data_IF_194184547709
#
_entry.id   IF_194184547709
#
_cell.length_a   1.000
_cell.length_b   1.000
_cell.length_c   1.000
_cell.angle_alpha   90.00
_cell.angle_beta   90.00
_cell.angle_gamma   90.00
#
_symmetry.space_group_name_H-M   'P 1'
#
loop_
_entity.id
_entity.type
_entity.pdbx_description
1 polymer ?
#
# COMPACT_ATOMS: atom_id res chain seq x y z
N UNK A 1 18.15 -1.21 -61.07
CA UNK A 1 17.20 -0.48 -60.03
C UNK A 1 16.48 -0.77 -59.48
N UNK A 2 16.16 -1.36 -58.55
CA UNK A 2 14.80 -1.28 -57.17
C UNK A 2 15.58 -1.49 -56.10
N UNK A 3 16.05 -0.39 -55.32
CA UNK A 3 16.55 -0.32 -54.37
C UNK A 3 14.93 0.10 -53.42
N UNK A 4 14.44 -0.20 -52.48
CA UNK A 4 13.66 0.34 -51.08
C UNK A 4 12.30 -0.57 -50.68
N UNK A 5 13.16 -0.89 -49.88
CA UNK A 5 11.80 -1.03 -48.66
C UNK A 5 11.94 -2.21 -47.68
N UNK A 6 12.67 -1.42 -46.52
CA UNK A 6 12.88 -2.61 -45.05
C UNK A 6 13.00 -1.62 -43.99
N UNK A 7 12.70 -0.41 -43.53
CA UNK A 7 12.74 0.97 -43.03
C UNK A 7 11.95 0.87 -41.70
N UNK A 8 10.46 0.18 -41.72
CA UNK A 8 10.23 0.63 -40.87
C UNK A 8 9.70 -0.32 -39.78
N UNK A 9 10.23 -1.80 -39.50
CA UNK A 9 9.80 -2.85 -38.65
C UNK A 9 10.91 -2.19 -37.53
N UNK A 10 11.86 -1.54 -36.87
CA UNK A 10 12.37 -1.02 -36.08
C UNK A 10 11.72 -0.50 -34.87
N UNK A 11 11.16 0.49 -35.40
CA UNK A 11 10.28 1.32 -34.27
C UNK A 11 9.22 1.12 -33.17
N UNK A 12 8.86 -0.37 -33.56
CA UNK A 12 7.61 -0.48 -32.84
C UNK A 12 8.09 -1.16 -31.75
N UNK A 13 9.19 -1.78 -31.87
CA UNK A 13 10.06 -2.63 -30.63
C UNK A 13 10.77 -2.07 -29.70
N UNK A 14 10.52 -0.77 -29.80
CA UNK A 14 11.85 0.14 -29.31
C UNK A 14 10.71 0.90 -27.73
N UNK A 15 9.40 1.30 -28.19
CA UNK A 15 8.49 1.62 -27.03
C UNK A 15 8.46 0.64 -26.03
N UNK A 16 8.29 -0.87 -26.40
CA UNK A 16 7.92 -1.78 -25.56
C UNK A 16 8.98 -2.00 -24.25
N UNK A 17 10.34 -1.80 -24.90
CA UNK A 17 11.11 -1.60 -24.14
C UNK A 17 11.80 -1.08 -23.94
N UNK A 18 11.31 0.71 -23.72
CA UNK A 18 11.47 1.77 -23.19
C UNK A 18 10.50 1.81 -22.39
N UNK A 19 9.40 1.25 -22.30
CA UNK A 19 8.09 1.23 -21.21
C UNK A 19 8.59 0.38 -20.16
N UNK A 20 9.10 -0.72 -20.41
CA UNK A 20 9.21 -1.95 -19.23
C UNK A 20 10.49 -1.09 -18.84
N UNK A 21 11.68 -0.65 -19.41
CA UNK A 21 12.58 -0.28 -18.85
C UNK A 21 12.27 0.86 -17.73
N UNK A 22 11.23 2.10 -18.46
CA UNK A 22 10.81 2.80 -17.11
C UNK A 22 10.03 2.11 -16.01
N UNK A 23 8.88 1.56 -16.11
CA UNK A 23 8.19 0.66 -15.22
C UNK A 23 9.31 -0.02 -14.05
N UNK A 24 10.37 -0.64 -14.65
CA UNK A 24 11.31 -1.11 -13.66
C UNK A 24 12.29 -0.15 -12.93
N UNK A 25 11.75 0.82 -13.67
CA UNK A 25 13.54 2.25 -13.42
C UNK A 25 15.11 1.65 -13.65
N UNK A 26 14.74 1.16 -14.72
CA UNK A 26 16.20 0.88 -15.51
C UNK A 26 17.18 1.93 -15.83
N UNK A 27 17.90 1.57 -15.50
CA UNK A 27 19.32 3.08 -15.25
C UNK A 27 20.44 2.37 -16.67
N UNK A 28 19.99 1.68 -17.68
CA UNK A 28 20.88 1.42 -18.86
C UNK A 28 21.00 2.36 -19.61
N UNK A 29 21.02 3.52 -19.49
CA UNK A 29 21.25 5.17 -20.01
C UNK A 29 22.51 6.08 -19.12
N UNK A 30 22.68 5.03 -17.76
CA UNK A 30 23.86 5.55 -16.95
C UNK A 30 25.52 5.28 -17.11
N UNK A 31 26.12 5.74 -17.91
CA UNK A 31 27.96 5.13 -18.04
C UNK A 31 28.78 5.27 -16.74
N UNK A 32 27.81 5.12 -15.84
CA UNK A 32 28.41 4.85 -14.68
C UNK A 32 28.03 3.40 -13.78
N UNK A 33 28.67 2.66 -13.41
CA UNK A 33 28.75 0.98 -12.92
C UNK A 33 27.20 1.10 -12.54
N UNK A 34 26.44 0.22 -12.73
CA UNK A 34 25.00 0.00 -12.48
C UNK A 34 25.05 -0.15 -11.04
N UNK A 35 25.79 -0.80 -10.70
CA UNK A 35 26.70 -1.54 -9.38
C UNK A 35 25.64 -0.02 -7.84
N UNK A 36 26.47 1.32 -8.31
CA UNK A 36 26.66 2.19 -7.15
C UNK A 36 25.13 3.11 -7.71
N UNK A 37 24.50 2.78 -8.90
CA UNK A 37 23.45 3.87 -9.10
C UNK A 37 22.51 2.62 -8.27
N UNK A 38 22.47 1.49 -8.21
CA UNK A 38 21.33 0.37 -7.66
C UNK A 38 21.38 1.05 -5.57
N UNK A 39 22.88 0.87 -5.92
CA UNK A 39 23.66 1.43 -4.55
C UNK A 39 23.33 2.73 -3.50
N UNK A 40 23.19 3.65 -4.33
CA UNK A 40 23.23 5.10 -3.99
C UNK A 40 21.32 5.64 -3.80
N UNK A 41 20.58 4.67 -4.66
CA UNK A 41 18.87 4.89 -4.92
C UNK A 41 18.48 4.22 -3.58
N UNK A 42 18.64 2.75 -3.29
CA UNK A 42 18.65 1.61 -2.83
C UNK A 42 18.97 2.01 -0.94
N UNK A 43 20.44 2.29 -0.90
CA UNK A 43 21.16 2.61 0.27
C UNK A 43 21.00 4.33 0.41
N UNK A 44 20.91 5.20 -0.23
CA UNK A 44 20.77 6.47 -0.02
C UNK A 44 19.30 6.83 0.07
N UNK A 45 18.07 6.05 -0.55
CA UNK A 45 16.97 6.19 0.15
C UNK A 45 16.39 5.81 1.71
N UNK A 46 17.03 4.46 1.59
CA UNK A 46 16.69 3.58 2.90
C UNK A 46 17.80 4.81 4.42
N UNK A 47 18.75 5.21 3.99
CA UNK A 47 19.88 6.04 4.71
C UNK A 47 18.73 7.34 4.61
N UNK A 48 18.50 8.04 3.97
CA UNK A 48 17.25 9.26 3.99
C UNK A 48 16.49 8.95 4.91
N UNK A 49 15.56 8.18 5.14
CA UNK A 49 14.70 7.88 5.76
C UNK A 49 14.63 7.26 7.34
N UNK A 50 15.77 6.99 7.45
CA UNK A 50 16.47 6.30 8.79
C UNK A 50 17.30 7.83 9.30
N UNK A 51 17.85 8.76 8.52
CA UNK A 51 18.44 10.25 8.94
C UNK A 51 17.45 10.89 9.30
N UNK A 52 15.88 11.16 8.81
CA UNK A 52 15.08 11.90 9.28
C UNK A 52 14.16 11.37 10.51
N UNK A 53 14.08 9.59 10.75
CA UNK A 53 14.01 9.60 12.23
C UNK A 53 14.75 10.31 12.92
N UNK A 54 16.37 9.81 12.67
CA UNK A 54 17.41 9.92 13.53
C UNK A 54 17.38 11.54 14.42
N UNK A 55 16.78 12.90 13.19
CA UNK A 55 16.44 13.84 13.53
C UNK A 55 15.59 14.36 14.31
N UNK A 56 14.64 13.59 14.03
CA UNK A 56 13.27 14.07 14.84
C UNK A 56 13.45 13.45 16.16
N UNK A 57 14.15 12.21 16.51
CA UNK A 57 14.57 11.59 17.81
C UNK A 57 15.01 12.49 18.40
N UNK A 58 16.77 13.30 18.03
CA UNK A 58 17.04 13.54 18.54
C UNK A 58 16.15 15.36 19.02
N UNK A 59 15.80 15.83 18.12
CA UNK A 59 14.55 17.36 18.21
C UNK A 59 13.95 16.73 19.55
N UNK A 60 13.28 15.55 19.36
CA UNK A 60 12.01 15.53 20.31
C UNK A 60 12.72 15.06 21.60
N UNK A 61 13.83 14.47 22.16
CA UNK A 61 14.55 13.94 22.81
C UNK A 61 14.99 15.52 23.48
N UNK A 62 15.71 16.17 22.89
CA UNK A 62 15.98 17.56 23.09
C UNK A 62 14.88 18.58 23.74
N UNK A 63 13.85 18.70 23.16
CA UNK A 63 12.55 18.53 24.04
C UNK A 63 12.07 18.41 24.54
N UNK A 64 11.99 16.69 25.00
CA UNK A 64 11.88 16.68 26.17
C UNK A 64 13.07 17.12 27.57
N UNK A 65 13.92 16.93 27.04
CA UNK A 65 15.13 17.49 27.90
C UNK A 65 15.04 18.81 28.79
N UNK A 66 14.68 19.94 27.71
CA UNK A 66 14.25 21.45 28.14
C UNK A 66 13.39 21.39 29.35
N UNK A 67 11.91 20.79 28.70
CA UNK A 67 10.46 20.68 29.28
C UNK A 67 11.16 20.12 30.88
N UNK A 68 11.83 18.57 30.73
CA UNK A 68 11.55 17.73 32.24
C UNK A 68 13.03 18.47 33.54
N UNK A 69 14.18 19.28 32.74
CA UNK A 69 14.96 19.27 33.55
C UNK A 69 15.10 20.78 33.91
N UNK A 70 15.04 22.09 32.83
CA UNK A 70 15.74 23.36 33.01
C UNK A 70 13.61 23.59 33.23
N UNK A 71 13.01 23.41 32.91
CA UNK A 71 11.53 24.42 32.90
C UNK A 71 10.40 23.54 34.28
N UNK A 72 11.35 22.26 34.47
CA UNK A 72 10.42 21.75 35.62
C UNK A 72 9.55 20.89 35.60
N UNK A 73 9.18 20.91 34.00
CA UNK A 73 7.30 20.41 33.88
C UNK A 73 7.69 18.89 33.76
N UNK A 74 7.66 17.78 35.07
CA UNK A 74 8.00 16.43 34.36
C UNK A 74 6.79 16.28 33.90
N UNK A 75 5.63 16.41 34.67
CA UNK A 75 4.59 15.39 33.46
C UNK A 75 4.12 16.00 31.85
N UNK A 76 4.28 17.28 32.06
CA UNK A 76 4.35 17.86 30.76
C UNK A 76 4.95 17.20 29.94
N UNK A 77 6.73 17.34 30.18
CA UNK A 77 7.50 16.69 29.16
C UNK A 77 7.34 14.71 28.78
N UNK A 78 6.75 14.19 29.95
CA UNK A 78 6.52 12.81 29.56
C UNK A 78 5.20 12.46 28.93
N UNK A 79 3.83 13.48 28.94
CA UNK A 79 2.90 13.54 28.32
C UNK A 79 3.11 13.77 26.52
N UNK A 80 3.85 15.09 26.53
CA UNK A 80 4.75 15.26 25.56
C UNK A 80 5.50 14.22 24.62
N UNK A 81 6.01 13.55 25.03
CA UNK A 81 7.18 12.69 24.50
C UNK A 81 6.40 11.53 24.00
N UNK A 82 5.58 11.17 25.15
CA UNK A 82 4.50 10.33 25.24
C UNK A 82 3.92 10.08 23.61
N UNK A 83 2.82 11.23 23.42
CA UNK A 83 2.53 11.21 22.33
C UNK A 83 2.96 11.75 20.95
N UNK A 84 4.47 12.31 20.83
CA UNK A 84 5.70 12.30 20.23
C UNK A 84 5.64 11.63 18.75
N UNK A 85 6.27 11.64 17.89
CA UNK A 85 6.08 10.55 16.62
C UNK A 85 7.28 9.50 16.78
N UNK A 86 8.29 10.25 18.18
CA UNK A 86 9.28 8.59 18.42
C UNK A 86 8.47 7.83 19.49
N UNK A 87 7.84 8.83 20.32
CA UNK A 87 7.31 7.93 21.60
C UNK A 87 6.26 6.76 21.04
N UNK A 88 5.21 7.78 20.49
CA UNK A 88 4.01 6.57 19.33
C UNK A 88 4.69 5.38 19.04
N UNK A 89 5.95 5.76 18.43
CA UNK A 89 6.83 4.20 18.05
C UNK A 89 6.88 3.35 19.03
N UNK A 90 8.20 3.95 19.96
CA UNK A 90 8.40 3.18 20.82
C UNK A 90 7.36 2.52 21.91
N UNK A 91 6.33 3.34 22.32
CA UNK A 91 4.97 2.76 23.07
C UNK A 91 4.19 2.28 22.46
N UNK A 92 3.92 2.32 21.24
CA UNK A 92 3.36 1.17 20.31
C UNK A 92 2.09 1.80 20.74
N UNK A 93 1.26 2.99 21.40
CA UNK A 93 0.11 3.33 21.36
C UNK A 93 -0.78 4.12 20.57
N UNK A 94 0.27 4.38 19.07
CA UNK A 94 -0.57 4.87 18.10
C UNK A 94 -1.54 5.83 17.57
N UNK A 95 -1.20 7.13 18.65
CA UNK A 95 -1.77 8.28 18.27
C UNK A 95 -0.70 9.51 18.95
N UNK A 96 -0.90 10.14 17.75
CA UNK A 96 0.23 10.94 17.36
C UNK A 96 -0.49 12.54 17.56
N UNK A 97 0.29 12.89 18.98
CA UNK A 97 -0.09 14.43 18.68
C UNK A 97 1.04 15.66 18.37
N UNK A 98 0.24 16.20 17.22
CA UNK A 98 1.32 17.59 17.22
C UNK A 98 2.49 17.59 16.29
N UNK A 99 1.96 16.53 15.65
CA UNK A 99 3.35 16.11 14.35
C UNK A 99 3.14 17.09 13.16
N UNK A 100 4.43 17.59 13.04
CA UNK A 100 4.40 18.65 11.75
C UNK A 100 3.75 17.50 10.59
N UNK A 101 2.54 18.13 9.67
CA UNK A 101 2.32 17.73 8.23
C UNK A 101 3.53 17.69 7.52
N UNK A 102 4.07 18.20 7.17
CA UNK A 102 5.48 18.44 5.86
C UNK A 102 6.11 17.32 6.51
N UNK A 103 6.73 17.25 7.70
CA UNK A 103 7.45 15.57 8.43
C UNK A 103 6.82 14.30 8.01
N UNK A 104 4.93 14.49 8.48
CA UNK A 104 4.33 13.47 8.38
C UNK A 104 4.30 13.02 6.96
N UNK A 105 3.67 13.86 5.58
CA UNK A 105 4.40 13.66 4.76
C UNK A 105 5.81 13.41 3.82
N UNK A 106 6.49 13.89 4.48
CA UNK A 106 8.31 13.20 3.79
C UNK A 106 7.98 11.91 4.35
N UNK A 107 8.13 11.51 5.79
CA UNK A 107 7.86 10.38 6.12
C UNK A 107 7.30 9.25 4.95
N UNK A 108 6.10 9.55 4.95
CA UNK A 108 4.97 8.64 3.88
C UNK A 108 5.09 8.34 2.68
N UNK A 109 5.92 9.46 2.52
CA UNK A 109 7.15 9.27 0.68
C UNK A 109 8.08 8.11 1.39
N UNK A 110 8.68 8.84 1.73
CA UNK A 110 10.13 7.38 1.76
C UNK A 110 9.19 6.12 2.46
N UNK A 111 8.56 5.92 3.72
CA UNK A 111 8.26 4.53 4.00
C UNK A 111 7.68 3.62 3.55
N UNK A 112 5.96 4.74 2.46
CA UNK A 112 5.10 3.96 1.71
C UNK A 112 5.56 4.10 0.41
N UNK A 113 5.46 5.16 -0.23
CA UNK A 113 5.72 5.70 -1.96
C UNK A 113 6.57 4.56 -2.20
N UNK A 114 8.14 5.36 -1.77
CA UNK A 114 9.06 4.38 -2.25
C UNK A 114 9.68 3.31 -1.38
N UNK A 115 9.09 2.58 -0.55
CA UNK A 115 9.10 1.43 -0.03
C UNK A 115 9.80 0.57 -0.41
N UNK A 116 9.01 -0.02 -2.33
CA UNK A 116 9.22 -0.87 -2.74
C UNK A 116 10.05 -0.43 -3.86
N UNK A 117 10.50 0.59 -4.23
CA UNK A 117 11.85 0.82 -4.92
C UNK A 117 13.03 0.83 -4.57
N UNK A 118 13.01 0.82 -3.00
CA UNK A 118 14.08 1.30 -2.20
C UNK A 118 15.08 -0.36 -2.02
N UNK A 119 13.24 -1.04 -1.55
CA UNK A 119 13.81 -2.50 -1.66
C UNK A 119 14.07 -3.12 -2.39
N UNK A 120 13.53 -3.12 -3.97
CA UNK A 120 14.10 -3.89 -4.95
C UNK A 120 15.23 -3.64 -5.34
N UNK A 121 15.99 -1.86 -5.27
CA UNK A 121 17.19 -1.52 -5.54
C UNK A 121 17.95 -2.46 -4.52
N UNK A 122 17.75 -2.75 -3.21
CA UNK A 122 18.11 -2.84 -2.18
C UNK A 122 18.53 -4.55 -1.81
N UNK A 123 17.68 -5.25 -2.46
CA UNK A 123 17.68 -6.79 -3.16
C UNK A 123 18.74 -6.96 -4.33
N UNK A 124 18.13 -6.59 -5.15
CA UNK A 124 19.07 -6.82 -6.12
C UNK A 124 20.47 -6.36 -5.95
N UNK A 125 21.36 -6.13 -5.21
CA UNK A 125 22.43 -5.83 -4.48
C UNK A 125 23.08 -7.11 -4.13
N UNK A 126 21.98 -7.85 -3.21
CA UNK A 126 22.36 -9.10 -3.16
C UNK A 126 22.01 -10.51 -3.66
N UNK A 127 21.23 -10.48 -4.77
CA UNK A 127 21.13 -11.68 -5.67
C UNK A 127 22.62 -11.89 -6.97
N UNK A 128 22.85 -13.25 -7.25
CA UNK A 128 23.35 -13.53 -7.64
C UNK A 128 23.43 -14.92 -8.44
N UNK A 129 23.37 -14.55 -9.92
CA UNK A 129 23.18 -15.91 -10.84
C UNK A 129 23.89 -17.63 -10.17
N UNK A 130 23.44 -18.42 -11.15
CA UNK A 130 23.73 -19.77 -10.88
C UNK A 130 25.16 -19.98 -11.14
N UNK A 131 25.45 -19.08 -11.81
CA UNK A 131 26.92 -19.01 -12.70
C UNK A 131 28.26 -18.14 -11.78
N UNK A 132 27.67 -17.94 -10.33
CA UNK A 132 28.46 -17.31 -9.40
C UNK A 132 28.90 -16.01 -9.40
N UNK A 133 28.15 -15.31 -10.61
CA UNK A 133 28.07 -13.92 -10.68
C UNK A 133 27.34 -12.67 -10.01
N UNK A 134 27.26 -11.46 -9.68
CA UNK A 134 25.78 -10.65 -9.21
C UNK A 134 25.10 -9.98 -10.82
N UNK A 135 23.94 -10.13 -10.46
CA UNK A 135 22.91 -10.24 -11.34
C UNK A 135 22.86 -8.87 -11.94
N UNK A 136 22.94 -7.77 -11.57
CA UNK A 136 22.84 -6.01 -12.13
C UNK A 136 24.66 -6.38 -12.46
N UNK A 137 25.33 -7.66 -12.26
CA UNK A 137 27.01 -6.72 -12.96
C UNK A 137 27.51 -8.14 -13.07
N UNK A 138 27.68 -8.55 -13.89
CA UNK A 138 28.27 -10.17 -14.26
C UNK A 138 29.79 -10.20 -14.44
N UNK A 139 30.43 -8.70 -14.21
CA UNK A 139 31.60 -8.87 -13.97
C UNK A 139 32.45 -8.95 -12.64
N UNK A 140 31.28 -8.64 -11.50
CA UNK A 140 31.49 -9.04 -10.31
C UNK A 140 31.26 -10.49 -9.76
N UNK A 141 32.03 -10.91 -9.27
CA UNK A 141 32.00 -12.00 -8.62
C UNK A 141 31.11 -12.19 -7.05
N UNK A 142 30.60 -12.75 -7.18
CA UNK A 142 29.44 -13.22 -6.08
C UNK A 142 30.23 -13.17 -4.71
N UNK A 143 29.63 -12.41 -3.47
CA UNK A 143 30.70 -12.38 -2.23
C UNK A 143 32.12 -12.35 -2.39
N UNK A 144 32.37 -11.33 -3.19
CA UNK A 144 34.04 -11.32 -3.13
C UNK A 144 34.33 -9.62 -3.28
N UNK A 145 35.59 -9.44 -2.78
CA UNK A 145 35.99 -7.96 -2.67
C UNK A 145 34.94 -6.83 -2.70
N UNK A 146 34.39 -6.44 -3.56
CA UNK A 146 33.38 -5.03 -3.32
C UNK A 146 31.70 -5.65 -3.41
N UNK A 147 31.29 -6.72 -3.81
CA UNK A 147 29.91 -7.02 -3.43
C UNK A 147 30.39 -7.66 -1.93
N UNK A 148 31.20 -8.34 -1.46
CA UNK A 148 30.92 -8.59 -0.15
C UNK A 148 30.58 -7.21 0.61
N UNK A 149 31.46 -6.00 0.47
CA UNK A 149 31.46 -4.70 1.43
C UNK A 149 29.73 -4.24 0.94
N UNK A 150 28.92 -3.91 -0.29
CA UNK A 150 28.02 -3.05 -0.85
C UNK A 150 26.89 -4.02 -0.52
N UNK A 151 26.42 -6.03 -0.03
CA UNK A 151 25.80 -6.49 -0.09
C UNK A 151 25.99 -6.33 1.33
N UNK A 152 26.62 -6.60 2.35
CA UNK A 152 26.89 -6.47 3.47
C UNK A 152 26.28 -5.09 4.05
N UNK A 153 26.21 -4.10 3.37
CA UNK A 153 25.82 -2.49 3.79
C UNK A 153 24.23 -2.52 3.45
N UNK A 154 23.84 -3.04 2.15
CA UNK A 154 22.10 -3.44 1.73
C UNK A 154 21.81 -4.30 2.74
N UNK A 155 22.22 -5.48 3.00
CA UNK A 155 21.43 -6.08 4.10
C UNK A 155 20.88 -5.61 5.38
N UNK A 156 22.15 -5.32 5.72
CA UNK A 156 21.54 -4.31 7.02
C UNK A 156 20.63 -2.72 6.69
N UNK A 157 21.10 -2.21 6.02
CA UNK A 157 19.79 -1.19 5.76
C UNK A 157 18.62 -2.02 5.73
N UNK A 158 18.70 -2.88 5.20
CA UNK A 158 17.55 -3.93 4.29
C UNK A 158 16.70 -4.12 6.12
N UNK A 159 17.42 -4.83 7.01
CA UNK A 159 17.16 -5.29 8.11
C UNK A 159 16.69 -4.59 8.65
N UNK A 160 16.87 -3.08 8.50
CA UNK A 160 16.56 -1.51 9.25
C UNK A 160 15.62 -0.96 8.61
N UNK A 161 15.43 -1.16 7.79
CA UNK A 161 14.46 0.00 6.96
C UNK A 161 12.76 -0.81 6.27
N UNK A 162 13.29 -1.93 6.68
CA UNK A 162 11.58 -3.06 6.66
C UNK A 162 11.13 -2.79 7.68
N UNK A 163 11.61 -3.29 8.76
CA UNK A 163 11.01 -3.14 9.81
C UNK A 163 10.55 -1.60 10.58
N UNK A 164 11.19 -0.70 10.32
CA UNK A 164 10.59 1.02 10.39
C UNK A 164 9.78 0.72 9.50
N UNK A 165 9.79 0.86 8.46
CA UNK A 165 8.44 1.34 6.92
C UNK A 165 7.35 0.97 8.01
N UNK A 166 7.42 -0.90 8.05
CA UNK A 166 6.16 -1.40 8.50
C UNK A 166 5.90 -0.70 10.14
N UNK A 167 6.84 -0.43 10.76
CA UNK A 167 5.99 0.29 12.52
C UNK A 167 5.77 1.97 11.81
N UNK A 168 6.41 2.74 10.67
CA UNK A 168 6.00 4.16 10.55
C UNK A 168 4.70 4.54 10.03
N UNK A 169 4.58 3.28 8.45
CA UNK A 169 3.38 3.29 7.70
C UNK A 169 2.19 3.56 8.73
N UNK A 170 1.69 2.73 9.21
CA UNK A 170 0.43 2.60 10.17
C UNK A 170 0.43 3.89 10.52
N UNK A 171 1.43 4.79 11.44
CA UNK A 171 1.34 5.78 11.71
C UNK A 171 0.43 6.99 11.13
N UNK A 172 1.24 7.09 9.97
CA UNK A 172 1.21 8.31 9.54
C UNK A 172 -0.36 8.35 8.84
N UNK A 173 -1.33 7.61 9.03
CA UNK A 173 -2.50 7.58 8.50
C UNK A 173 -3.63 8.45 9.45
N UNK A 174 -2.59 8.85 10.76
CA UNK A 174 -3.87 9.44 11.45
C UNK A 174 -3.98 10.81 12.09
N UNK A 175 -3.63 11.69 10.47
CA UNK A 175 -3.13 12.93 11.56
C UNK A 175 -3.95 13.96 10.24
N UNK A 176 -4.93 13.79 10.09
CA UNK A 176 -6.00 14.61 10.24
C UNK A 176 -7.04 15.42 10.90
N UNK A 177 -6.64 16.17 11.51
CA UNK A 177 -6.62 16.88 12.55
C UNK A 177 -8.14 17.53 12.35
N UNK A 178 -8.93 17.25 13.45
CA UNK A 178 -10.44 17.57 14.18
C UNK A 178 -10.05 18.73 14.54
N UNK A 179 -9.47 19.66 13.80
CA UNK A 179 -9.75 21.19 13.95
C UNK A 179 -10.35 22.08 13.24
N UNK A 180 -11.56 21.78 12.62
CA UNK A 180 -12.22 22.74 12.19
C UNK A 180 -13.86 22.57 12.75
N UNK A 181 -14.22 23.10 13.40
CA UNK A 181 -15.85 23.47 13.89
C UNK A 181 -16.73 23.07 12.88
N UNK A 182 -16.61 23.10 11.80
CA UNK A 182 -17.70 22.74 10.51
C UNK A 182 -17.94 21.58 10.79
N UNK A 183 -19.21 21.53 11.21
CA UNK A 183 -20.50 21.28 11.11
C UNK A 183 -20.85 21.54 9.61
N UNK A 184 -20.20 20.36 8.53
CA UNK A 184 -20.99 19.91 7.14
C UNK A 184 -20.02 18.64 6.38
N UNK A 185 -20.71 17.89 6.55
CA UNK A 185 -20.83 16.93 5.26
C UNK A 185 -19.31 15.68 4.64
N UNK A 186 -18.22 16.66 5.55
CA UNK A 186 -17.16 16.02 4.96
C UNK A 186 -16.04 14.83 5.88
N UNK A 187 -16.65 14.22 6.93
CA UNK A 187 -16.17 13.12 7.67
C UNK A 187 -16.44 11.65 7.48
N UNK A 188 -16.84 11.87 6.17
CA UNK A 188 -17.46 10.67 5.65
C UNK A 188 -15.85 9.33 5.27
N UNK A 189 -14.94 9.94 5.30
CA UNK A 189 -13.86 9.44 4.86
C UNK A 189 -12.76 9.18 6.06
N UNK A 190 -13.28 9.80 7.06
CA UNK A 190 -12.19 10.05 8.58
C UNK A 190 -12.31 8.31 8.88
N UNK A 191 -10.54 7.42 9.19
CA UNK A 191 -10.38 6.25 9.45
C UNK A 191 -9.93 6.46 11.06
N UNK A 192 -10.60 7.47 11.47
CA UNK A 192 -10.14 7.67 13.23
C UNK A 192 -10.72 6.59 14.27
N UNK A 193 -11.37 5.89 14.15
CA UNK A 193 -12.34 4.86 14.69
C UNK A 193 -12.03 3.66 14.75
N UNK A 194 -11.07 3.50 13.69
CA UNK A 194 -10.72 1.87 13.14
C UNK A 194 -9.23 1.87 13.14
N UNK A 195 -8.59 2.63 13.74
CA UNK A 195 -6.96 2.71 14.39
C UNK A 195 -6.47 1.10 14.24
N UNK A 196 -7.10 0.38 15.47
CA UNK A 196 -6.32 -0.36 16.35
C UNK A 196 -6.52 -1.55 15.44
N UNK A 197 -7.18 -1.82 14.38
CA UNK A 197 -7.28 -2.53 13.56
C UNK A 197 -6.79 -3.05 12.17
N UNK A 198 -6.68 -1.13 11.22
CA UNK A 198 -6.06 -0.90 10.21
C UNK A 198 -4.45 -0.99 10.15
N UNK A 199 -4.03 -0.57 11.76
CA UNK A 199 -2.32 -1.16 12.37
C UNK A 199 -1.99 -2.26 11.64
N UNK A 200 -2.45 -3.84 12.04
CA UNK A 200 -1.65 -4.97 11.96
C UNK A 200 -1.97 -5.34 10.57
N UNK A 201 -3.06 -4.50 9.91
CA UNK A 201 -3.51 -5.26 8.56
C UNK A 201 -2.73 -4.75 7.55
N UNK A 202 -2.50 -3.35 7.20
CA UNK A 202 -0.82 -2.37 7.08
C UNK A 202 0.29 -3.09 7.00
N UNK A 203 0.27 -3.43 8.11
CA UNK A 203 1.75 -4.14 8.42
C UNK A 203 1.59 -5.43 7.39
N UNK A 204 0.89 -6.46 7.88
CA UNK A 204 0.95 -7.49 6.71
C UNK A 204 0.82 -7.31 5.30
N UNK A 205 0.29 -6.29 4.89
CA UNK A 205 0.07 -5.86 3.55
C UNK A 205 1.71 -5.20 3.14
N UNK A 206 2.70 -4.92 3.95
CA UNK A 206 3.68 -4.44 3.72
C UNK A 206 4.78 -5.42 4.15
N UNK A 207 4.17 -6.48 4.74
CA UNK A 207 5.50 -7.83 5.22
C UNK A 207 4.97 -8.44 4.34
N UNK A 208 3.67 -8.85 3.47
CA UNK A 208 3.51 -9.70 2.33
C UNK A 208 4.33 -8.59 0.93
N UNK A 209 4.57 -7.74 0.80
CA UNK A 209 5.19 -7.19 0.09
C UNK A 209 6.82 -7.37 -0.63
N UNK A 210 7.06 -7.22 1.24
CA UNK A 210 8.47 -7.43 1.24
C UNK A 210 8.73 -8.76 0.80
N UNK A 211 8.12 -10.16 0.85
CA UNK A 211 8.05 -11.49 0.98
C UNK A 211 8.07 -11.60 -0.98
N UNK A 212 7.26 -10.73 -1.49
CA UNK A 212 7.04 -10.73 -2.87
C UNK A 212 8.10 -10.51 -3.51
N UNK A 213 8.84 -9.38 -2.69
CA UNK A 213 10.12 -9.07 -3.46
C UNK A 213 10.99 -9.96 -2.95
N UNK A 214 11.38 -10.44 -1.84
CA UNK A 214 12.24 -11.47 -1.86
C UNK A 214 12.21 -12.78 -2.70
N UNK A 215 10.87 -13.44 -2.69
CA UNK A 215 10.76 -14.37 -2.99
C UNK A 215 11.22 -14.24 -4.66
N UNK A 216 10.23 -13.38 -5.39
CA UNK A 216 11.21 -12.88 -6.51
C UNK A 216 12.19 -12.83 -7.02
N UNK A 217 13.01 -12.39 -6.17
CA UNK A 217 14.93 -12.07 -6.70
C UNK A 217 15.78 -13.10 -5.96
N UNK A 218 15.10 -13.69 -4.94
CA UNK A 218 16.06 -14.85 -4.35
C UNK A 218 15.48 -16.38 -4.38
N UNK A 219 14.14 -16.91 -5.03
CA UNK A 219 13.74 -17.98 -5.14
C UNK A 219 13.55 -18.26 -6.63
N UNK A 220 13.41 -17.10 -7.25
CA UNK A 220 13.14 -17.44 -8.55
C UNK A 220 14.61 -16.94 -9.36
N UNK A 221 15.44 -16.38 -9.33
CA UNK A 221 16.48 -15.58 -9.41
C UNK A 221 15.93 -14.87 -10.30
N UNK A 222 14.47 -14.25 -10.31
CA UNK A 222 14.01 -13.17 -11.12
C UNK A 222 14.10 -13.80 -12.20
N UNK A 223 13.87 -15.12 -12.73
CA UNK A 223 13.48 -15.57 -14.29
C UNK A 223 11.52 -15.33 -13.94
N UNK A 224 11.59 -15.23 -14.95
CA UNK A 224 9.96 -14.49 -15.43
C UNK A 224 9.08 -15.06 -14.84
N UNK A 225 8.97 -16.45 -14.63
CA UNK A 225 7.99 -17.57 -14.27
C UNK A 225 8.06 -17.29 -13.11
N UNK A 226 9.27 -17.72 -12.57
CA UNK A 226 9.05 -17.94 -10.54
C UNK A 226 8.65 -16.37 -10.13
N UNK A 227 9.24 -15.39 -11.14
CA UNK A 227 8.76 -13.92 -10.23
C UNK A 227 6.90 -13.72 -10.40
N UNK A 228 6.26 -14.20 -11.58
CA UNK A 228 4.86 -14.10 -11.66
C UNK A 228 4.20 -15.19 -10.76
N UNK A 229 5.04 -16.51 -10.23
CA UNK A 229 4.42 -17.26 -9.41
C UNK A 229 4.30 -16.81 -8.15
N UNK A 230 5.70 -16.63 -7.67
CA UNK A 230 5.56 -15.89 -6.30
C UNK A 230 4.43 -14.50 -6.12
N UNK A 231 4.14 -13.65 -7.26
CA UNK A 231 3.43 -12.82 -7.10
C UNK A 231 1.89 -13.09 -7.29
N UNK A 232 1.76 -14.02 -7.91
CA UNK A 232 0.16 -15.24 -8.27
C UNK A 232 0.29 -14.79 -6.39
N UNK A 233 1.04 -15.87 -5.89
CA UNK A 233 0.38 -16.83 -4.67
C UNK A 233 0.67 -15.72 -3.85
N UNK A 234 1.56 -14.23 -3.64
CA UNK A 234 1.19 -13.21 -2.41
C UNK A 234 0.03 -12.38 -2.54
N UNK A 235 -0.04 -12.23 -3.81
CA UNK A 235 -1.47 -11.17 -4.26
C UNK A 235 -3.05 -12.53 -4.01
N UNK A 236 -2.71 -13.38 -4.58
CA UNK A 236 -3.81 -14.96 -3.76
C UNK A 236 -4.21 -14.70 -1.80
N UNK A 237 -2.91 -14.61 -1.29
CA UNK A 237 -2.66 -14.77 0.03
C UNK A 237 -3.61 -13.35 0.24
N UNK A 238 -3.10 -12.22 0.34
CA UNK A 238 -3.37 -10.75 0.15
C UNK A 238 -5.07 -10.78 0.28
N UNK A 239 -5.10 -11.15 -0.91
CA UNK A 239 -6.59 -11.53 -1.26
C UNK A 239 -7.81 -12.35 0.07
N UNK A 240 -7.17 -13.37 0.42
CA UNK A 240 -7.72 -14.37 1.10
C UNK A 240 -7.64 -13.84 2.83
N UNK A 241 -6.78 -13.18 2.89
CA UNK A 241 -6.54 -12.58 4.57
C UNK A 241 -7.26 -11.26 4.00
N UNK A 242 -7.34 -10.11 3.29
CA UNK A 242 -8.01 -9.07 3.08
C UNK A 242 -9.81 -9.14 3.20
N UNK A 243 -10.34 -10.59 2.32
CA UNK A 243 -11.63 -11.18 2.55
C UNK A 243 -12.12 -11.66 3.78
N UNK A 244 -10.97 -12.77 4.37
CA UNK A 244 -11.50 -13.23 5.42
C UNK A 244 -11.35 -12.34 6.74
N UNK A 245 -10.62 -11.23 6.71
CA UNK A 245 -10.43 -10.35 8.05
C UNK A 245 -12.08 -9.22 7.48
N UNK A 246 -12.04 -9.23 6.09
CA UNK A 246 -13.57 -8.11 5.68
C UNK A 246 -14.92 -8.68 6.24
N UNK A 247 -14.92 -10.10 5.98
CA UNK A 247 -16.26 -11.26 6.37
C UNK A 247 -15.97 -11.47 7.72
N UNK A 248 -15.01 -11.42 8.92
CA UNK A 248 -14.94 -11.76 10.01
C UNK A 248 -15.47 -10.60 11.00
N UNK A 249 -15.21 -9.52 10.31
CA UNK A 249 -15.50 -8.35 10.74
C UNK A 249 -16.83 -7.56 10.25
N UNK A 250 -17.48 -8.27 9.47
CA UNK A 250 -18.94 -8.20 8.94
C UNK A 250 -19.86 -8.48 10.07
N UNK A 251 -19.79 -9.47 11.13
CA UNK A 251 -20.45 -9.99 12.09
C UNK A 251 -21.28 -8.83 12.91
N UNK A 252 -22.79 -8.62 12.22
CA UNK A 252 -24.31 -7.57 12.19
C UNK A 252 -23.82 -7.60 13.76
N UNK A 253 -24.18 -8.27 14.43
CA UNK A 253 -24.55 -8.60 16.17
C UNK A 253 -23.21 -7.41 17.12
N UNK A 254 -21.90 -6.98 16.40
CA UNK A 254 -20.90 -6.12 16.98
C UNK A 254 -21.28 -4.48 16.21
N UNK A 255 -22.16 -4.42 15.14
CA UNK A 255 -22.70 -3.14 14.76
C UNK A 255 -23.90 -2.70 15.61
N UNK A 256 -24.61 -3.44 16.36
CA UNK A 256 -25.58 -2.88 16.65
C UNK A 256 -25.52 -1.99 17.90
N UNK A 257 -24.47 -2.04 18.80
CA UNK A 257 -23.96 -0.65 19.20
C UNK A 257 -23.19 -0.07 19.01
N UNK A 258 -22.77 0.09 17.88
CA UNK A 258 -21.87 1.37 17.04
C UNK A 258 -22.27 1.83 16.19
N UNK A 259 -23.26 3.22 16.34
CA UNK A 259 -24.37 3.62 15.77
C UNK A 259 -23.85 4.85 14.57
N UNK A 260 -22.18 4.46 14.40
CA UNK A 260 -22.30 4.44 12.56
C UNK A 260 -21.15 4.06 12.66
N UNK A 261 -21.78 2.89 11.28
CA UNK A 261 -20.40 2.36 10.08
C UNK A 261 -19.35 3.08 10.13
N UNK A 262 -18.41 3.09 10.77
CA UNK A 262 -16.99 3.97 10.50
C UNK A 262 -16.36 2.84 9.51
N UNK A 263 -16.20 3.57 8.23
CA UNK A 263 -15.52 3.12 7.13
C UNK A 263 -14.83 2.77 6.92
N UNK A 264 -13.83 0.97 7.49
CA UNK A 264 -12.50 0.28 6.70
C UNK A 264 -13.23 -0.88 5.59
N UNK A 265 -14.37 -0.69 5.59
CA UNK A 265 -15.18 -1.93 4.61
C UNK A 265 -15.18 -1.45 3.55
N UNK A 266 -15.66 -0.58 2.66
CA UNK A 266 -15.14 -0.30 1.43
C UNK A 266 -13.57 -0.02 1.07
N UNK A 267 -12.89 0.46 2.33
CA UNK A 267 -11.11 0.64 0.96
C UNK A 267 -10.92 -0.71 1.76
N UNK A 268 -11.54 -1.87 2.18
CA UNK A 268 -10.47 -3.28 2.59
C UNK A 268 -11.35 -4.27 1.17
N UNK A 269 -12.04 -3.70 0.84
CA UNK A 269 -12.90 -4.26 -0.41
C UNK A 269 -12.19 -4.11 -1.63
N UNK A 270 -11.82 -2.88 -2.32
CA UNK A 270 -11.39 -1.94 -3.08
C UNK A 270 -10.07 -2.78 -2.95
N UNK A 271 -8.99 -2.91 -2.06
CA UNK A 271 -7.59 -3.52 -1.57
C UNK A 271 -8.22 -5.15 -2.37
N UNK A 272 -9.15 -5.70 -1.68
CA UNK A 272 -9.26 -7.19 -1.88
C UNK A 272 -9.55 -7.15 -3.80
N UNK A 273 -10.36 -6.26 -3.99
CA UNK A 273 -10.68 -6.39 -5.65
C UNK A 273 -9.35 -6.22 -6.40
N UNK A 274 -8.72 -4.80 -5.82
CA UNK A 274 -7.07 -4.69 -6.93
C UNK A 274 -5.85 -6.12 -6.33
N UNK A 275 -6.19 -6.60 -5.47
CA UNK A 275 -5.15 -8.22 -4.97
C UNK A 275 -5.91 -8.74 -5.85
N UNK A 276 -6.94 -9.17 -6.27
CA UNK A 276 -7.68 -9.72 -7.41
C UNK A 276 -7.25 -9.99 -8.35
N UNK A 277 -6.89 -8.78 -8.47
CA UNK A 277 -7.00 -8.12 -10.16
C UNK A 277 -5.11 -8.23 -10.30
N UNK A 278 -4.48 -7.93 -9.84
CA UNK A 278 -2.94 -8.52 -9.34
C UNK A 278 -2.64 -10.48 -9.76
N UNK A 279 -3.80 -10.76 -9.13
CA UNK A 279 -3.43 -12.34 -9.32
C UNK A 279 -3.90 -12.84 -10.63
N UNK A 280 -5.05 -12.02 -11.47
CA UNK A 280 -5.73 -12.35 -12.66
C UNK A 280 -4.70 -11.85 -13.41
N UNK A 281 -3.90 -10.70 -13.20
CA UNK A 281 -2.30 -10.46 -14.25
C UNK A 281 -1.52 -11.53 -14.17
N UNK A 282 -1.52 -11.88 -13.07
CA UNK A 282 -0.64 -13.07 -13.21
C UNK A 282 -0.81 -14.09 -13.90
N UNK A 283 -1.82 -14.94 -13.63
CA UNK A 283 -2.52 -16.08 -14.70
C UNK A 283 -2.19 -15.55 -15.98
N UNK A 284 -2.85 -14.50 -16.52
CA UNK A 284 -2.89 -14.10 -18.06
C UNK A 284 -1.25 -14.19 -18.56
N UNK A 285 -0.40 -13.42 -17.44
CA UNK A 285 0.89 -13.36 -18.30
C UNK A 285 1.58 -14.67 -18.09
N UNK A 286 1.41 -15.62 -17.07
CA UNK A 286 1.74 -17.09 -17.33
C UNK A 286 1.05 -17.65 -18.48
N UNK A 287 0.07 -17.48 -19.04
CA UNK A 287 -1.44 -17.82 -20.20
C UNK A 287 -0.03 -17.64 -21.42
N UNK A 288 0.09 -16.28 -21.20
CA UNK A 288 1.20 -15.79 -22.46
C UNK A 288 2.52 -16.12 -22.20
N UNK A 289 3.29 -16.45 -21.67
CA UNK A 289 4.74 -16.69 -21.70
C UNK A 289 4.99 -18.44 -22.03
N UNK A 290 3.40 -19.22 -21.40
CA UNK A 290 3.17 -20.51 -22.25
C UNK A 290 2.31 -20.77 -23.59
N UNK A 291 2.30 -19.63 -24.44
CA UNK A 291 2.01 -19.53 -25.73
C UNK A 291 0.21 -19.69 -25.39
N UNK A 292 -0.52 -20.51 -24.40
CA UNK A 292 -1.36 -21.26 -24.56
C UNK A 292 -2.47 -20.23 -24.85
N UNK A 293 -2.46 -18.99 -24.62
CA UNK A 293 -3.90 -17.70 -24.65
C UNK A 293 -4.04 -17.41 -26.46
N UNK A 294 -2.80 -17.73 -26.97
CA UNK A 294 -4.25 -17.56 -28.52
C UNK A 294 -4.95 -19.01 -29.20
N UNK A 295 -4.71 -20.17 -28.72
CA UNK A 295 -5.28 -21.17 -28.71
C UNK A 295 -7.01 -20.99 -27.74
N UNK A 296 -7.13 -20.61 -26.63
CA UNK A 296 -7.79 -20.52 -25.56
C UNK A 296 -9.20 -20.15 -25.79
N UNK A 297 -9.10 -18.44 -26.48
CA UNK A 297 -10.06 -17.65 -27.00
C UNK A 297 -10.45 -17.84 -28.34
N UNK A 298 -9.92 -18.91 -28.89
CA UNK A 298 -10.66 -18.89 -30.52
C UNK A 298 -11.61 -18.42 -31.20
N UNK A 299 -11.90 -16.92 -31.14
CA UNK A 299 -12.67 -16.57 -31.32
C UNK A 299 -12.46 -14.92 -31.79
N UNK A 300 -10.97 -14.32 -31.69
CA UNK A 300 -10.57 -13.35 -31.84
C UNK A 300 -8.95 -13.55 -32.56
N UNK A 301 -9.26 -13.45 -34.04
CA UNK A 301 -7.68 -13.17 -34.94
C UNK A 301 -6.68 -11.81 -34.40
N UNK A 302 -6.20 -12.04 -33.58
CA UNK A 302 -5.59 -10.80 -33.23
C UNK A 302 -4.12 -10.62 -34.11
N UNK A 303 -4.10 -9.85 -34.61
CA UNK A 303 -2.55 -9.45 -35.33
C UNK A 303 -0.90 -9.23 -34.34
N UNK A 304 -0.19 -10.55 -34.58
CA UNK A 304 0.73 -11.04 -33.39
C UNK A 304 1.19 -9.70 -32.99
N UNK A 305 1.56 -8.39 -33.52
CA UNK A 305 2.23 -7.17 -33.20
C UNK A 305 1.30 -6.38 -32.09
N UNK A 306 0.11 -6.63 -31.86
CA UNK A 306 -0.69 -5.91 -31.15
C UNK A 306 -1.78 -6.46 -30.28
N UNK A 307 -1.91 -7.72 -30.23
CA UNK A 307 -2.46 -8.63 -29.24
C UNK A 307 -2.29 -8.29 -27.93
N UNK A 308 -0.89 -8.02 -27.33
CA UNK A 308 -0.54 -8.18 -26.50
C UNK A 308 -1.61 -7.26 -25.59
N UNK A 309 -1.35 -5.81 -26.34
CA UNK A 309 -1.93 -4.66 -25.88
C UNK A 309 -3.17 -4.73 -25.20
N UNK A 310 -3.93 -5.22 -26.91
CA UNK A 310 -5.50 -5.36 -26.89
C UNK A 310 -6.08 -6.28 -25.50
N UNK A 311 -5.38 -7.60 -25.67
CA UNK A 311 -6.38 -8.27 -24.49
C UNK A 311 -5.36 -7.57 -23.18
N UNK A 312 -4.19 -7.41 -22.82
CA UNK A 312 -3.92 -6.67 -21.66
C UNK A 312 -5.39 -5.44 -21.46
N UNK A 313 -5.54 -4.68 -22.34
CA UNK A 313 -6.72 -3.62 -22.33
C UNK A 313 -7.79 -4.21 -21.82
N UNK A 314 -8.31 -5.32 -22.28
CA UNK A 314 -9.74 -6.52 -22.26
C UNK A 314 -9.55 -6.45 -21.20
N UNK A 315 -8.49 -7.56 -20.16
CA UNK A 315 -7.99 -7.58 -19.02
C UNK A 315 -8.58 -6.38 -17.89
N UNK A 316 -8.21 -5.14 -18.67
CA UNK A 316 -8.24 -4.01 -17.50
C UNK A 316 -9.54 -3.33 -17.69
N UNK A 317 -10.20 -3.86 -18.70
CA UNK A 317 -11.92 -3.49 -18.71
C UNK A 317 -12.43 -4.45 -17.93
N UNK A 318 -12.15 -5.71 -17.98
CA UNK A 318 -12.99 -6.87 -17.18
C UNK A 318 -12.64 -6.81 -15.97
N UNK A 319 -11.34 -6.50 -15.34
CA UNK A 319 -11.25 -6.00 -13.72
C UNK A 319 -12.07 -5.00 -13.37
N UNK A 320 -12.03 -3.83 -13.90
CA UNK A 320 -13.19 -2.73 -13.89
C UNK A 320 -14.69 -2.99 -13.81
N UNK A 321 -14.76 -3.96 -15.07
CA UNK A 321 -16.38 -4.38 -14.70
C UNK A 321 -16.87 -5.20 -13.41
N UNK A 322 -16.01 -5.67 -13.02
CA UNK A 322 -16.05 -7.13 -11.97
C UNK A 322 -16.11 -5.85 -10.76
N UNK A 323 -15.26 -5.24 -10.72
CA UNK A 323 -14.96 -4.26 -9.68
C UNK A 323 -16.38 -3.20 -9.32
N UNK A 324 -16.98 -2.65 -10.63
CA UNK A 324 -18.29 -2.23 -10.55
C UNK A 324 -18.87 -2.98 -10.55
N UNK A 325 -19.22 -4.08 -11.10
CA UNK A 325 -21.03 -5.06 -10.41
C UNK A 325 -20.39 -5.09 -9.10
N UNK A 326 -19.57 -5.73 -8.40
CA UNK A 326 -19.27 -6.36 -7.08
C UNK A 326 -19.43 -5.04 -6.36
N UNK A 327 -19.43 -3.64 -6.76
CA UNK A 327 -19.49 -2.38 -5.65
C UNK A 327 -21.21 -2.26 -6.17
N UNK A 328 -21.56 -2.66 -7.25
CA UNK A 328 -23.56 -1.80 -6.97
C UNK A 328 -23.86 -3.50 -5.90
N UNK A 329 -23.34 -4.67 -6.51
CA UNK A 329 -23.89 -5.82 -5.35
C UNK A 329 -24.03 -5.68 -3.57
N UNK A 330 -22.67 -4.94 -3.18
CA UNK A 330 -22.99 -4.29 -2.15
C UNK A 330 -23.65 -3.53 -2.00
N UNK A 331 -24.02 -1.90 -2.72
CA UNK A 331 -24.34 -1.41 -2.72
C UNK A 331 -26.13 -1.54 -2.31
N UNK A 332 -26.38 -2.75 -3.26
CA UNK A 332 -27.88 -3.07 -3.01
C UNK A 332 -28.10 -4.33 -1.83
N UNK A 333 -27.05 -4.65 -1.06
CA UNK A 333 -26.93 -5.34 -0.14
C UNK A 333 -26.82 -4.56 1.38
N UNK A 334 -26.20 -3.75 1.11
CA UNK A 334 -26.35 -2.42 2.23
C UNK A 334 -28.12 -1.97 2.41
N UNK A 335 -28.24 -1.72 1.10
CA UNK A 335 -29.83 -0.98 0.74
C UNK A 335 -31.06 -1.88 1.64
N UNK A 336 -30.61 -3.66 1.53
CA UNK A 336 -31.52 -4.42 1.59
C UNK A 336 -31.41 -4.81 3.05
N UNK A 337 -30.30 -4.12 4.13
CA UNK A 337 -30.44 -4.54 5.54
C UNK A 337 -30.85 -3.24 6.69
N UNK A 338 -30.53 -2.40 5.65
CA UNK A 338 -31.33 -0.54 6.25
C UNK A 338 -32.70 -0.63 5.75
N UNK A 339 -33.38 -1.83 5.37
CA UNK A 339 -34.80 -0.99 5.05
C UNK A 339 -35.58 -1.67 6.48
N UNK A 340 -35.48 -2.86 7.55
CA UNK A 340 -36.00 -3.38 8.34
C UNK A 340 -36.01 -1.98 9.51
N UNK A 341 -34.85 -1.32 9.49
CA UNK A 341 -34.44 -0.50 10.37
C UNK A 341 -35.41 0.66 10.44
N UNK A 342 -36.21 1.35 9.43
CA UNK A 342 -36.97 2.38 9.37
C UNK A 342 -37.93 2.14 9.04
N UNK A 343 -38.82 0.34 9.66
CA UNK A 343 -40.44 0.31 9.60
C UNK A 343 -40.40 0.29 11.12
N UNK A 344 -39.33 0.00 11.80
CA UNK A 344 -39.70 0.14 13.26
C UNK A 344 -39.20 1.27 14.60
N UNK A 345 -39.00 2.08 13.57
CA UNK A 345 -39.27 3.75 14.40
C UNK A 345 -40.47 4.03 13.95
N UNK A 346 -41.54 3.67 13.08
CA UNK A 346 -42.61 4.68 12.91
C UNK A 346 -43.56 4.44 13.75
N UNK A 347 -43.44 2.97 14.44
CA UNK A 347 -44.68 2.45 15.33
C UNK A 347 -44.30 3.08 16.96
N UNK A 348 -43.69 3.22 17.26
CA UNK A 348 -42.80 3.69 18.22
C UNK A 348 -43.42 5.52 18.59
N UNK A 349 -44.71 5.59 18.77
CA UNK A 349 -45.15 6.73 19.27
C UNK A 349 -45.63 6.32 21.23
N UNK A 350 -44.20 6.57 21.42
CA UNK A 350 -44.33 6.26 22.90
C UNK A 350 -44.86 7.56 23.67
N UNK A 351 -45.62 7.88 24.48
CA UNK A 351 -45.73 9.03 25.24
C UNK A 351 -45.19 8.83 26.15
N UNK A 352 -43.30 9.46 25.77
CA UNK A 352 -42.35 9.85 26.64
C UNK A 352 -42.96 11.21 27.15
N UNK A 353 -43.48 10.95 28.73
CA UNK A 353 -43.86 12.35 30.03
C UNK A 353 -42.53 12.44 29.93
N UNK A 354 -42.42 14.42 29.99
CA UNK A 354 -41.57 14.96 29.76
C UNK A 354 -40.61 14.72 31.11
N UNK A 355 -39.55 14.42 30.68
CA UNK A 355 -38.30 14.87 31.53
C UNK A 355 -36.96 14.44 31.21
N UNK A 356 -36.49 14.85 30.16
CA UNK A 356 -34.81 14.97 30.09
C UNK A 356 -34.51 15.45 28.31
N UNK A 357 -33.77 16.27 28.36
CA UNK A 357 -33.88 17.25 26.99
C UNK A 357 -32.36 16.83 26.58
N UNK A 358 -32.17 15.18 25.64
CA UNK A 358 -31.24 15.02 25.35
C UNK A 358 -31.41 15.50 23.80
N UNK A 359 -31.02 16.45 23.19
CA UNK A 359 -30.93 16.80 22.31
C UNK A 359 -30.23 15.87 20.84
N UNK A 360 -31.05 14.98 20.60
CA UNK A 360 -30.96 13.85 18.95
C UNK A 360 -30.41 14.69 17.90
N UNK A 361 -29.11 14.75 17.03
CA UNK A 361 -29.21 15.48 15.70
C UNK A 361 -29.04 14.05 15.28
N UNK A 362 -29.60 13.89 13.98
CA UNK A 362 -29.89 12.54 13.33
C UNK A 362 -29.82 13.38 11.91
N UNK A 363 -28.55 12.56 10.76
CA UNK A 363 -28.29 13.01 9.67
C UNK A 363 -29.22 12.15 8.77
N UNK A 364 -30.27 12.65 8.04
CA UNK A 364 -30.78 11.62 6.87
C UNK A 364 -29.99 11.81 5.91
N UNK A 365 -29.07 11.16 5.45
CA UNK A 365 -28.46 10.74 4.10
C UNK A 365 -29.08 10.44 3.02
N UNK A 366 -30.39 10.13 2.55
CA UNK A 366 -31.16 10.29 1.44
C UNK A 366 -31.36 11.54 0.98
N UNK A 367 -32.23 12.80 2.35
CA UNK A 367 -32.88 13.87 1.94
C UNK A 367 -31.43 14.77 1.84
N UNK A 368 -30.65 14.41 2.31
CA UNK A 368 -29.35 15.77 2.92
C UNK A 368 -30.18 17.09 3.87
N UNK A 369 -31.07 16.28 4.47
CA UNK A 369 -31.47 17.32 5.64
C UNK A 369 -30.52 16.84 6.95
N UNK A 370 -31.04 18.09 8.30
CA UNK A 370 -30.28 17.63 9.61
C UNK A 370 -32.22 17.66 10.26
N UNK A 371 -32.11 16.65 10.69
CA UNK A 371 -33.11 16.63 12.28
C UNK A 371 -32.71 16.67 13.33
N UNK A 372 -33.31 18.38 13.53
CA UNK A 372 -33.33 18.55 15.38
C UNK A 372 -34.41 17.73 16.25
N UNK A 373 -34.34 16.96 17.16
CA UNK A 373 -35.50 16.22 18.36
C UNK A 373 -35.26 16.84 19.24
#
# INVERSE_FOLDING_TARGET
>A
SSSSSSSSKTHAKGWKKSLLNFSYVSFDFVSYSELYVYAGIGGGGAALALLVFMLLFFMEVRRYGILRYLDGRRDDARNQYFHSFVGTIIYGHGYLKSVNSSISMIMRILCDTFFLSVCDKLIMLLCCTDDGYLRIDESIVCWKDRHLKIGTCALILLAYYIPFSVMVAPMLVENENDNNNSTDGVAYYSLTSTIEFIKPYLSVVTLSKSFMLISTQLISQGKIVGTVVSQLIACVSLFAITMLWSWNNLNVEKYSSVNKPSFPYGVNIIKAIAFLAGAVGCVIELLFYYGKLPHAFGIIHFDANNADVELLLFFVLLAALAAFLYFIFLRLEVRQYLKPLRFQSQDSTINISSNQSLSMIAFDAITNNWFWS
#
